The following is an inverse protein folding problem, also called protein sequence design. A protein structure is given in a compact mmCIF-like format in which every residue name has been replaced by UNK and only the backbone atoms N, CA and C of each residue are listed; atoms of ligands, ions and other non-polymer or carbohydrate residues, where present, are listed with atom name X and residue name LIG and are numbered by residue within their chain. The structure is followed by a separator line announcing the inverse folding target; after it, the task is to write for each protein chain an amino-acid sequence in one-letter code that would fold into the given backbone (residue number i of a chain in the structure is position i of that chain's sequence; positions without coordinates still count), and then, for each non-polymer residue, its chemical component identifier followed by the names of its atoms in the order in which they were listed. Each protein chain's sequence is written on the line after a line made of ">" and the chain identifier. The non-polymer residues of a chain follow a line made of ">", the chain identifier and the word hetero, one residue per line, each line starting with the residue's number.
data_IF_258275956449
#
_entry.id   IF_258275956449
#
_cell.length_a   1.000
_cell.length_b   1.000
_cell.length_c   1.000
_cell.angle_alpha   90.00
_cell.angle_beta   90.00
_cell.angle_gamma   90.00
#
_symmetry.space_group_name_H-M   'P 1'
#
loop_
_entity.id
_entity.type
_entity.pdbx_description
1 polymer ?
#
# COMPACT_ATOMS: atom_id res chain seq x y z
N UNK A 1 11.22 -22.67 0.32
CA UNK A 1 10.98 -21.40 -0.73
C UNK A 1 11.50 -20.36 -0.80
N UNK A 2 11.92 -19.61 -1.82
CA UNK A 2 12.37 -18.10 -1.91
C UNK A 2 11.42 -17.26 -1.69
N UNK A 3 10.29 -17.23 -2.67
CA UNK A 3 9.44 -16.85 -2.44
C UNK A 3 7.87 -17.19 -2.17
N UNK A 4 6.64 -16.49 -1.21
CA UNK A 4 5.97 -16.55 -0.93
C UNK A 4 5.02 -15.37 -1.23
N UNK A 5 3.90 -15.88 -2.05
CA UNK A 5 2.73 -15.32 -2.52
C UNK A 5 1.70 -15.27 -1.54
N UNK A 6 1.12 -14.53 -1.25
CA UNK A 6 -0.51 -14.11 -0.20
C UNK A 6 -1.23 -13.40 -0.79
N UNK A 7 -2.62 -13.75 -1.26
CA UNK A 7 -3.48 -13.19 -1.54
C UNK A 7 -4.70 -12.96 -0.74
N UNK A 8 -4.68 -11.68 -0.02
CA UNK A 8 -5.90 -11.65 1.14
C UNK A 8 -6.25 -12.85 2.14
N UNK A 9 -4.74 -13.36 2.66
CA UNK A 9 -4.66 -14.22 3.68
C UNK A 9 -5.27 -14.36 5.02
N UNK A 10 -5.76 -13.43 5.18
CA UNK A 10 -6.20 -12.57 6.23
C UNK A 10 -7.71 -12.20 6.32
N UNK A 11 -8.62 -12.10 5.09
CA UNK A 11 -9.43 -11.02 5.27
C UNK A 11 -11.59 -11.59 5.33
N UNK A 12 -11.04 -13.07 6.09
CA UNK A 12 -11.75 -13.82 6.88
C UNK A 12 -11.68 -13.65 8.23
N UNK A 13 -10.91 -13.21 9.00
CA UNK A 13 -10.15 -13.39 10.09
C UNK A 13 -10.80 -12.46 11.62
N UNK A 14 -10.72 -12.68 12.38
CA UNK A 14 -11.04 -11.12 13.23
C UNK A 14 -9.80 -10.89 13.47
N UNK A 15 -9.66 -9.64 13.81
CA UNK A 15 -8.46 -8.31 14.00
C UNK A 15 -7.50 -9.05 15.01
N UNK A 16 -8.20 -9.77 16.08
CA UNK A 16 -6.68 -10.41 16.94
C UNK A 16 -6.04 -11.33 16.03
N UNK A 17 -6.81 -12.13 15.23
CA UNK A 17 -6.38 -13.77 14.87
C UNK A 17 -4.91 -13.46 13.19
N UNK A 18 -5.46 -11.90 12.97
CA UNK A 18 -4.95 -11.16 11.80
C UNK A 18 -3.67 -10.94 12.25
N UNK A 19 -3.12 -10.28 13.75
CA UNK A 19 -1.96 -10.08 14.54
C UNK A 19 -1.79 -11.04 14.56
N UNK A 20 -2.00 -12.30 14.93
CA UNK A 20 -1.32 -13.25 15.34
C UNK A 20 -0.60 -13.88 13.56
N UNK A 21 -0.96 -13.87 13.01
CA UNK A 21 -1.09 -14.87 11.72
C UNK A 21 -0.08 -13.45 11.18
N UNK A 22 0.21 -12.59 11.23
CA UNK A 22 1.07 -11.16 10.56
C UNK A 22 2.42 -11.29 11.34
N UNK A 23 2.18 -11.34 12.50
CA UNK A 23 3.38 -11.34 13.50
C UNK A 23 4.05 -12.67 13.26
N UNK A 24 3.13 -13.97 13.00
CA UNK A 24 4.00 -15.36 12.57
C UNK A 24 4.86 -15.20 11.57
N UNK A 25 3.76 -14.35 9.92
CA UNK A 25 4.76 -14.13 8.80
C UNK A 25 6.14 -13.37 9.32
N UNK A 26 5.97 -12.67 9.67
CA UNK A 26 7.01 -11.91 10.12
C UNK A 26 8.62 -12.97 10.92
N UNK A 27 7.86 -13.23 11.96
CA UNK A 27 8.81 -14.12 12.58
C UNK A 27 9.23 -15.39 11.62
N UNK A 28 8.50 -16.14 10.69
CA UNK A 28 8.84 -16.81 9.60
C UNK A 28 9.92 -15.98 8.45
N UNK A 29 9.90 -15.08 7.91
CA UNK A 29 10.84 -14.10 7.53
C UNK A 29 12.04 -14.18 7.78
N UNK A 30 12.24 -13.77 9.32
CA UNK A 30 13.10 -13.39 10.15
C UNK A 30 13.92 -14.97 10.01
N UNK A 31 13.28 -16.31 10.67
CA UNK A 31 14.32 -17.24 10.41
C UNK A 31 14.62 -17.89 9.19
N UNK A 32 13.64 -17.87 8.18
CA UNK A 32 13.87 -18.50 7.17
C UNK A 32 14.35 -17.69 5.74
N UNK A 33 14.39 -15.97 5.81
CA UNK A 33 14.83 -15.26 4.62
C UNK A 33 14.53 -15.03 3.39
N UNK A 34 13.32 -16.01 3.22
CA UNK A 34 12.51 -15.39 2.12
C UNK A 34 11.80 -13.87 1.88
N UNK A 35 11.65 -14.01 0.72
CA UNK A 35 10.69 -12.66 0.34
C UNK A 35 9.38 -13.51 0.35
N UNK A 36 8.40 -12.00 0.65
CA UNK A 36 6.97 -12.44 0.66
C UNK A 36 6.38 -10.89 -0.52
N UNK A 37 5.74 -11.41 -1.14
CA UNK A 37 4.70 -10.46 -1.77
C UNK A 37 3.07 -11.16 -1.31
N UNK A 38 2.64 -9.79 -0.32
CA UNK A 38 1.20 -9.57 0.10
C UNK A 38 0.52 -8.63 -0.52
N UNK A 39 -0.92 -9.21 -0.75
CA UNK A 39 -2.19 -8.48 -1.64
C UNK A 39 -2.96 -8.54 -0.53
N UNK A 40 -3.24 -7.14 -0.26
CA UNK A 40 -4.20 -6.67 0.72
C UNK A 40 -4.88 -5.51 0.32
N UNK A 41 -6.21 -4.95 1.38
CA UNK A 41 -6.77 -4.56 1.20
C UNK A 41 -6.85 -3.32 2.59
N UNK A 42 -6.39 -4.04 3.76
CA UNK A 42 -6.17 -2.90 4.97
C UNK A 42 -4.61 -2.41 4.88
N UNK A 43 -4.69 -1.64 4.61
CA UNK A 43 -3.62 -0.35 4.50
C UNK A 43 -2.36 -0.64 6.16
N UNK A 44 -3.41 -0.89 7.12
CA UNK A 44 -2.73 -0.89 8.51
C UNK A 44 -1.74 -2.16 8.82
N UNK A 45 -2.46 -2.66 8.30
CA UNK A 45 -1.78 -4.47 7.91
C UNK A 45 -0.31 -4.18 6.91
N UNK A 46 -0.84 -3.21 5.70
CA UNK A 46 0.45 -3.27 4.53
C UNK A 46 1.20 -2.82 5.59
N UNK A 47 1.14 -1.38 5.98
CA UNK A 47 2.43 -0.53 6.52
C UNK A 47 3.08 -1.36 7.54
N UNK A 48 2.49 -2.48 8.59
CA UNK A 48 3.39 -3.38 9.43
C UNK A 48 4.04 -4.27 8.93
N UNK A 49 3.42 -4.73 8.08
CA UNK A 49 4.29 -6.47 7.17
C UNK A 49 5.12 -5.55 6.36
N UNK A 50 4.97 -4.99 5.21
CA UNK A 50 5.43 -4.76 4.03
C UNK A 50 6.90 -3.55 4.07
N UNK A 51 7.82 -4.06 3.39
CA UNK A 51 8.77 -2.76 3.16
C UNK A 51 8.37 -1.77 2.23
N UNK A 52 8.06 -2.30 1.14
CA UNK A 52 7.95 -1.69 -0.34
C UNK A 52 6.07 -2.04 -0.28
N UNK A 53 5.56 -1.10 -1.00
CA UNK A 53 4.12 -1.52 -0.77
C UNK A 53 3.97 -0.12 -2.45
N UNK A 54 3.76 -1.23 -3.63
CA UNK A 54 2.33 -0.69 -4.76
C UNK A 54 1.36 -0.79 -4.17
N UNK A 55 0.05 0.12 -4.91
CA UNK A 55 -0.79 0.46 -5.25
C UNK A 55 -1.61 0.48 -6.54
N UNK A 56 -2.32 -0.02 -6.65
CA UNK A 56 -3.22 -0.48 -7.54
C UNK A 56 -4.45 0.21 -7.93
N UNK A 57 -4.84 0.30 -9.36
CA UNK A 57 -5.89 0.98 -9.32
C UNK A 57 -6.59 0.43 -10.99
N UNK A 58 -7.38 -0.15 -10.86
CA UNK A 58 -7.91 -1.15 -12.65
C UNK A 58 -7.31 -1.31 -13.02
N UNK A 59 -6.15 -1.99 -12.41
CA UNK A 59 -5.52 -2.90 -12.55
C UNK A 59 -4.29 -2.91 -13.01
N UNK A 60 -3.82 -1.27 -13.05
CA UNK A 60 -2.16 -0.70 -13.05
C UNK A 60 -1.60 -0.50 -11.85
N UNK A 61 -0.48 -0.67 -11.75
CA UNK A 61 0.62 0.31 -10.57
C UNK A 61 0.45 1.96 -10.49
N UNK A 62 -0.15 2.28 -10.01
CA UNK A 62 -0.29 3.99 -10.01
C UNK A 62 0.64 4.83 -9.18
N UNK A 63 1.44 4.07 -8.06
CA UNK A 63 2.34 4.23 -7.02
C UNK A 63 3.06 3.09 -6.57
N UNK A 64 4.29 3.13 -6.31
CA UNK A 64 5.19 2.22 -5.39
C UNK A 64 6.24 2.50 -5.19
N UNK A 65 6.64 2.70 -3.60
CA UNK A 65 7.57 3.48 -2.69
C UNK A 65 7.76 2.70 -1.63
N UNK A 66 9.05 2.89 -0.79
CA UNK A 66 9.27 2.22 0.53
C UNK A 66 7.91 2.81 1.44
N UNK A 67 7.74 1.48 1.91
CA UNK A 67 6.14 1.55 3.00
C UNK A 67 6.42 2.88 3.47
N UNK A 68 7.47 3.44 4.92
CA UNK A 68 7.32 4.22 5.51
C UNK A 68 7.58 5.68 3.97
N UNK A 69 7.75 5.60 3.26
CA UNK A 69 7.79 6.84 2.23
C UNK A 69 6.42 6.97 1.40
N UNK A 70 5.88 5.89 1.18
CA UNK A 70 4.37 5.98 0.94
C UNK A 70 3.55 6.28 1.65
N UNK A 71 3.36 5.96 2.92
CA UNK A 71 2.49 6.70 4.34
C UNK A 71 2.89 7.78 4.75
N UNK A 72 3.80 7.89 4.67
CA UNK A 72 4.39 9.87 4.77
C UNK A 72 4.08 11.01 4.04
N UNK A 73 4.39 10.46 2.67
CA UNK A 73 4.63 11.52 1.61
C UNK A 73 3.63 10.89 0.28
N UNK A 74 2.34 10.04 0.23
CA UNK A 74 1.93 9.87 -0.81
C UNK A 74 1.99 10.83 -1.93
N UNK A 75 2.01 10.52 -2.83
CA UNK A 75 1.65 11.60 -4.27
C UNK A 75 0.72 11.56 -5.35
N UNK A 76 0.38 9.85 -5.48
CA UNK A 76 -0.72 9.49 -6.13
C UNK A 76 -2.07 10.34 -5.89
N UNK A 77 -2.60 11.37 -6.01
CA UNK A 77 -3.96 11.52 -5.31
C UNK A 77 -5.20 9.97 -5.13
N UNK A 78 -4.97 8.94 -5.75
CA UNK A 78 -5.55 8.22 -5.26
C UNK A 78 -5.10 7.25 -3.78
N UNK A 79 -3.40 7.26 -3.88
CA UNK A 79 -2.71 7.09 -2.86
C UNK A 79 -3.12 7.73 -1.59
N UNK A 80 -3.39 9.28 -1.92
CA UNK A 80 -3.69 10.04 -0.64
C UNK A 80 -5.16 9.81 -0.24
N UNK A 81 -6.24 9.68 -1.13
CA UNK A 81 -7.29 9.37 -0.84
C UNK A 81 -7.56 8.16 0.56
N UNK A 82 -6.99 6.88 -0.16
CA UNK A 82 -6.52 5.76 0.65
C UNK A 82 -6.45 6.01 1.72
N UNK A 83 -4.74 6.65 2.23
CA UNK A 83 -4.42 6.60 3.00
C UNK A 83 -4.98 7.63 4.20
N UNK A 84 -6.16 8.84 3.46
CA UNK A 84 -6.83 9.58 4.22
C UNK A 84 -8.17 8.74 4.97
N UNK A 85 -8.52 7.51 3.91
CA UNK A 85 -9.56 6.44 4.97
C UNK A 85 -9.25 5.38 5.79
N UNK A 86 -7.64 5.47 6.00
CA UNK A 86 -7.32 4.57 6.91
C UNK A 86 -7.93 5.35 8.39
N UNK A 87 -8.00 4.16 9.28
CA UNK A 87 -8.52 4.23 10.84
C UNK A 87 -7.45 4.68 11.55
N UNK A 88 -7.63 5.98 12.57
CA UNK A 88 -7.26 6.12 13.32
C UNK A 88 -7.00 5.57 14.75
N UNK A 89 -6.21 5.08 15.63
CA UNK A 89 -6.50 4.91 17.12
C UNK A 89 -7.11 6.02 17.96
N UNK A 90 -6.72 7.02 17.46
CA UNK A 90 -7.14 8.09 18.41
C UNK A 90 -8.89 8.61 18.03
N UNK A 91 -9.60 8.18 19.19
CA UNK A 91 -10.98 8.19 19.08
C UNK A 91 -11.20 10.35 18.34
N UNK A 92 -10.55 10.91 18.76
CA UNK A 92 -10.73 12.16 18.84
C UNK A 92 -10.10 12.80 17.40
N UNK A 93 -8.68 12.05 16.91
CA UNK A 93 -8.54 11.90 15.47
C UNK A 93 -9.52 11.39 14.68
N UNK A 94 -10.10 10.56 15.06
CA UNK A 94 -10.58 9.87 14.14
C UNK A 94 -12.00 10.40 13.55
N UNK A 95 -12.58 11.16 14.61
CA UNK A 95 -13.67 11.91 14.64
C UNK A 95 -14.22 13.15 13.87
N UNK A 96 -12.78 13.70 14.07
CA UNK A 96 -12.38 15.18 12.92
C UNK A 96 -11.74 14.62 11.94
N UNK A 97 -11.22 13.31 11.17
CA UNK A 97 -10.46 13.17 9.81
C UNK A 97 -11.29 13.92 8.93
N UNK A 98 -10.44 14.08 8.06
CA UNK A 98 -10.79 14.65 6.58
C UNK A 98 -10.88 13.85 5.60
N UNK A 99 -11.68 13.09 4.86
CA UNK A 99 -11.42 12.20 3.82
C UNK A 99 -11.48 12.86 2.81
N UNK A 100 -10.21 12.74 1.88
CA UNK A 100 -9.32 12.91 0.43
C UNK A 100 -10.24 12.44 -0.64
N UNK A 101 -11.43 12.92 -1.19
CA UNK A 101 -12.22 11.81 -2.62
C UNK A 101 -10.98 11.94 -3.51
N UNK A 102 -11.33 10.82 -4.16
CA UNK A 102 -10.43 10.54 -5.63
C UNK A 102 -11.65 10.33 -6.60
N UNK A 103 -11.52 11.24 -7.42
CA UNK A 103 -12.40 10.68 -8.78
C UNK A 103 -11.93 9.85 -10.08
N UNK A 104 -11.84 8.45 -9.58
CA UNK A 104 -11.62 7.60 -10.64
C UNK A 104 -11.84 7.48 -12.18
N UNK A 105 -12.52 8.34 -12.41
CA UNK A 105 -12.73 8.61 -14.38
C UNK A 105 -11.61 9.41 -14.72
N UNK A 106 -10.38 10.38 -13.39
CA UNK A 106 -9.74 11.22 -13.68
C UNK A 106 -8.02 10.46 -13.83
N UNK A 107 -8.32 9.14 -13.89
CA UNK A 107 -7.44 8.18 -14.23
C UNK A 107 -6.40 7.98 -15.75
N UNK A 108 -5.47 8.59 -15.79
CA UNK A 108 -4.81 8.37 -17.36
C UNK A 108 -5.55 6.66 -17.94
N UNK A 109 -5.58 7.32 -19.29
CA UNK A 109 -5.73 6.05 -20.48
C UNK A 109 -4.23 5.53 -20.34
N UNK A 110 -3.00 6.17 -20.61
CA UNK A 110 -1.63 6.23 -21.01
C UNK A 110 -0.78 6.52 -20.03
N UNK A 111 -0.34 6.17 -19.57
CA UNK A 111 1.11 6.69 -18.79
C UNK A 111 1.93 6.02 -18.59
N UNK A 112 3.52 6.38 -18.10
CA UNK A 112 4.28 5.23 -17.08
C UNK A 112 4.75 5.37 -15.69
N UNK A 113 4.92 4.75 -15.09
CA UNK A 113 5.85 4.69 -13.99
C UNK A 113 6.74 5.69 -14.07
N UNK A 114 6.94 7.11 -13.67
CA UNK A 114 8.45 7.64 -13.22
C UNK A 114 8.42 7.33 -11.80
N UNK A 115 9.87 7.61 -11.40
CA UNK A 115 10.16 8.21 -10.64
C UNK A 115 10.42 9.66 -9.92
N UNK A 116 9.79 9.74 -9.38
CA UNK A 116 9.75 11.38 -8.17
C UNK A 116 10.43 11.66 -6.97
N UNK A 117 11.24 10.44 -6.39
CA UNK A 117 12.35 10.29 -5.57
C UNK A 117 12.89 8.99 -5.37
N UNK A 118 13.75 8.73 -5.05
CA UNK A 118 14.65 7.69 -4.47
C UNK A 118 13.65 6.90 -4.27
N UNK A 119 13.27 5.57 -5.18
CA UNK A 119 13.07 4.45 -5.11
C UNK A 119 11.69 4.99 -5.22
N UNK A 120 10.99 5.82 -5.11
CA UNK A 120 9.50 6.33 -5.25
C UNK A 120 8.61 6.94 -7.07
N UNK A 121 7.94 5.82 -7.05
CA UNK A 121 7.30 5.82 -8.50
C UNK A 121 5.85 6.20 -8.29
N UNK A 122 5.56 6.60 -9.17
CA UNK A 122 4.19 7.50 -9.99
C UNK A 122 3.91 7.57 -10.94
N UNK A 123 2.47 6.89 -11.13
CA UNK A 123 2.03 6.95 -12.71
C UNK A 123 1.87 8.76 -13.11
N UNK A 124 2.51 9.08 -14.69
CA UNK A 124 2.18 10.22 -14.76
C UNK A 124 1.80 9.80 -16.28
N UNK A 125 0.78 11.16 -16.32
CA UNK A 125 0.43 11.18 -18.04
C UNK A 125 1.97 11.85 -18.44
N UNK A 126 1.62 11.16 -19.99
CA UNK A 126 2.59 11.37 -20.99
C UNK A 126 4.14 11.11 -20.63
N UNK A 127 4.54 9.34 -20.96
CA UNK A 127 5.87 8.85 -21.07
C UNK A 127 6.59 8.57 -22.34
N UNK A 128 6.30 10.03 -22.82
CA UNK A 128 6.83 10.16 -23.96
C UNK A 128 8.09 11.03 -23.73
N UNK A 129 9.69 10.09 -24.08
CA UNK A 129 11.21 10.57 -24.11
C UNK A 129 11.26 11.86 -22.87
N UNK A 130 12.05 11.43 -22.29
CA UNK A 130 14.15 11.65 -22.09
C UNK A 130 14.86 11.54 -23.25
#
# INVERSE_FOLDING_TARGET
>A
PELLVADEPVSALDVSIQAQIINLFRHLQAEHGFSFLFIAHDLSMVRYLCDRVGVLLRGRLVEEAPAAELFSHPQHPYTRALISAMPLPDPIRERNRKLITFDPETLPTEGALCEVAPDHFVLTEGGGKA
#
